data_IF_493916811963
#
_entry.id   IF_493916811963
#
_cell.length_a   1.000
_cell.length_b   1.000
_cell.length_c   1.000
_cell.angle_alpha   90.00
_cell.angle_beta   90.00
_cell.angle_gamma   90.00
#
_symmetry.space_group_name_H-M   'P 1'
#
loop_
_entity.id
_entity.type
_entity.pdbx_description
1 polymer ?
#
# COMPACT_ATOMS: atom_id res chain seq x y z
N UNK A 1 -26.79 -5.61 16.60
CA UNK A 1 -25.42 -5.36 17.55
C UNK A 1 -24.95 -3.61 17.41
N UNK A 2 -24.48 -3.34 18.06
CA UNK A 2 -23.80 -1.86 18.21
C UNK A 2 -22.83 -1.46 17.36
N UNK A 3 -23.21 -0.42 17.00
CA UNK A 3 -22.31 0.10 15.64
C UNK A 3 -21.43 1.28 16.44
N UNK A 4 -20.36 1.65 16.28
CA UNK A 4 -19.87 2.87 16.28
C UNK A 4 -20.22 3.76 15.32
N UNK A 5 -20.86 5.37 15.67
CA UNK A 5 -21.09 6.15 14.65
C UNK A 5 -20.07 7.37 14.95
N UNK A 6 -19.68 8.18 14.04
CA UNK A 6 -18.47 9.45 14.49
C UNK A 6 -18.89 10.29 12.89
N UNK A 7 -18.69 11.53 13.45
CA UNK A 7 -18.54 12.70 12.37
C UNK A 7 -17.45 12.30 11.45
N UNK A 8 -17.40 12.03 9.68
CA UNK A 8 -17.14 11.85 8.68
C UNK A 8 -16.84 10.39 8.14
N UNK A 9 -17.62 9.22 9.19
CA UNK A 9 -17.71 7.88 9.06
C UNK A 9 -17.93 7.85 7.48
N UNK A 10 -19.15 8.46 7.73
CA UNK A 10 -19.74 8.09 5.81
C UNK A 10 -18.82 8.70 4.52
N UNK A 11 -18.00 9.59 5.13
CA UNK A 11 -16.61 9.95 3.50
C UNK A 11 -15.63 8.94 3.63
N UNK A 12 -15.44 8.34 5.08
CA UNK A 12 -14.28 6.76 5.04
C UNK A 12 -14.93 5.37 4.36
N UNK A 13 -16.53 5.64 4.45
CA UNK A 13 -16.77 4.18 4.92
C UNK A 13 -16.63 3.79 3.05
N UNK A 14 -16.23 2.73 2.70
CA UNK A 14 -16.31 2.30 1.37
C UNK A 14 -14.44 2.50 1.06
N UNK A 15 -13.82 3.71 1.50
CA UNK A 15 -13.44 4.86 0.47
C UNK A 15 -12.07 4.02 0.24
N UNK A 16 -11.85 2.51 1.02
CA UNK A 16 -10.43 1.58 0.71
C UNK A 16 -11.01 1.16 -0.96
N UNK A 17 -12.08 0.58 -1.09
CA UNK A 17 -12.60 0.08 -2.37
C UNK A 17 -12.56 1.45 -3.67
N UNK A 18 -12.34 2.61 -3.84
CA UNK A 18 -12.39 3.37 -4.24
C UNK A 18 -10.87 3.96 -4.92
N UNK A 19 -10.01 3.57 -4.03
CA UNK A 19 -8.13 3.75 -4.64
C UNK A 19 -8.25 2.72 -5.13
N UNK A 20 -7.15 3.36 -6.21
CA UNK A 20 -7.05 2.26 -7.22
C UNK A 20 -5.41 1.57 -6.46
N UNK A 21 -5.02 0.39 -7.05
CA UNK A 21 -3.90 -0.30 -6.57
C UNK A 21 -2.77 0.47 -7.64
N UNK A 22 -1.61 0.71 -6.67
CA UNK A 22 -0.07 0.75 -7.63
C UNK A 22 0.98 -0.34 -7.47
N UNK A 23 1.30 -0.80 -8.71
CA UNK A 23 2.17 -1.57 -8.46
C UNK A 23 3.73 -1.34 -8.16
N UNK A 24 4.15 -1.98 -6.80
CA UNK A 24 5.87 -2.10 -6.26
C UNK A 24 6.58 -2.51 -7.73
N UNK A 25 7.32 -1.37 -7.65
CA UNK A 25 8.57 -1.33 -8.77
C UNK A 25 9.73 -1.23 -7.77
N UNK A 26 11.14 -2.26 -7.89
CA UNK A 26 12.30 -2.01 -7.04
C UNK A 26 13.21 -1.02 -8.19
N UNK A 27 13.68 -0.07 -7.88
CA UNK A 27 14.03 0.77 -8.14
C UNK A 27 16.15 0.52 -7.54
N UNK A 28 16.40 -0.58 -8.51
CA UNK A 28 18.07 -0.52 -8.28
C UNK A 28 18.99 0.55 -8.12
N UNK A 29 18.46 1.86 -8.70
CA UNK A 29 19.65 2.66 -8.48
C UNK A 29 19.35 3.58 -7.17
N UNK A 30 18.35 3.34 -6.50
CA UNK A 30 18.09 4.04 -4.86
C UNK A 30 18.02 3.30 -4.28
N UNK A 31 16.88 2.19 -4.40
CA UNK A 31 17.04 0.68 -3.71
C UNK A 31 18.35 0.85 -2.49
N UNK A 32 18.40 0.93 -1.28
CA UNK A 32 19.45 0.35 -0.09
C UNK A 32 18.90 -0.88 0.74
N UNK A 33 19.91 -1.34 0.99
CA UNK A 33 19.83 -2.41 1.83
C UNK A 33 19.61 -3.99 1.75
N UNK A 34 19.44 -5.22 2.85
CA UNK A 34 19.67 -6.39 2.02
C UNK A 34 17.82 -6.53 1.33
N UNK A 35 17.86 -7.32 0.38
CA UNK A 35 17.10 -7.72 -0.90
C UNK A 35 16.28 -9.04 -0.34
N UNK A 36 17.28 -9.94 0.53
CA UNK A 36 16.87 -10.42 1.45
C UNK A 36 15.92 -10.34 3.10
N UNK A 37 15.96 -9.22 3.24
CA UNK A 37 15.51 -8.67 4.71
C UNK A 37 13.55 -8.99 4.56
N UNK A 38 13.09 -9.08 5.02
CA UNK A 38 11.47 -9.40 5.40
C UNK A 38 10.91 -8.17 5.26
N UNK A 39 11.41 -7.41 5.03
CA UNK A 39 10.99 -5.22 5.61
C UNK A 39 11.24 -4.63 4.13
N UNK A 40 10.64 -3.51 3.97
CA UNK A 40 10.85 -3.20 2.69
C UNK A 40 10.54 -1.54 3.34
N UNK A 41 11.12 -0.42 2.69
CA UNK A 41 11.18 1.26 2.89
C UNK A 41 10.30 0.86 1.23
N UNK A 42 9.35 1.74 1.29
CA UNK A 42 8.61 2.45 -0.03
C UNK A 42 8.90 4.09 0.12
N UNK A 43 8.88 4.87 -1.07
CA UNK A 43 9.21 6.04 -1.00
C UNK A 43 7.70 6.07 -1.96
N UNK A 44 6.37 6.98 -0.82
CA UNK A 44 5.22 7.73 -2.14
C UNK A 44 4.72 8.69 -0.91
N UNK A 45 3.83 8.85 -1.65
CA UNK A 45 2.66 9.84 -0.71
C UNK A 45 1.82 8.69 0.33
N UNK A 46 1.52 9.18 1.61
CA UNK A 46 1.18 7.90 2.14
C UNK A 46 -0.52 8.16 2.16
N UNK A 47 -0.92 8.94 1.79
CA UNK A 47 -2.47 9.56 1.76
C UNK A 47 -3.37 8.46 1.34
N UNK A 48 -3.24 7.96 0.21
CA UNK A 48 -4.32 6.85 -0.44
C UNK A 48 -3.31 5.63 -1.15
N UNK A 49 -2.64 4.89 -0.28
CA UNK A 49 -1.62 3.92 -0.98
C UNK A 49 -2.00 2.33 -0.68
N UNK A 50 -2.33 1.87 -1.74
CA UNK A 50 -2.88 0.17 -1.28
C UNK A 50 -1.76 -0.09 -2.70
N UNK A 51 -1.27 -1.17 -2.78
CA UNK A 51 0.40 -1.71 -3.21
C UNK A 51 -0.12 -3.31 -3.29
N UNK A 52 0.04 -3.58 -4.55
CA UNK A 52 0.76 -4.98 -4.62
C UNK A 52 2.26 -5.47 -5.07
N UNK A 53 2.92 -6.28 -4.47
CA UNK A 53 3.92 -6.71 -4.45
C UNK A 53 4.02 -7.57 -5.20
N UNK A 54 4.77 -7.40 -6.66
CA UNK A 54 4.52 -8.32 -7.83
C UNK A 54 5.63 -9.33 -6.91
N UNK A 55 5.46 -11.02 -7.04
CA UNK A 55 6.50 -11.64 -6.63
C UNK A 55 7.85 -12.00 -7.59
N UNK A 56 8.83 -11.82 -7.03
CA UNK A 56 9.90 -11.53 -8.20
C UNK A 56 10.44 -13.11 -8.52
N UNK A 57 9.40 -13.84 -9.52
CA UNK A 57 9.74 -14.88 -10.11
C UNK A 57 8.52 -16.03 -10.66
N UNK A 58 7.86 -14.83 -11.48
CA UNK A 58 6.82 -15.96 -12.61
C UNK A 58 7.39 -15.02 -13.84
N UNK A 59 8.45 -16.58 -14.38
CA UNK A 59 9.01 -16.70 -15.81
C UNK A 59 8.82 -18.19 -16.06
#
# INVERSE_FOLDING_TARGET
>A
MPTLDWIGKRAVLNHHREIPFHLLKQDAEISAGDTSAGNLLLEGDMKWLRFYIQPSGAG
#
